data_IF_996126009005
#
_entry.id   IF_996126009005
#
_cell.length_a   1.000
_cell.length_b   1.000
_cell.length_c   1.000
_cell.angle_alpha   90.00
_cell.angle_beta   90.00
_cell.angle_gamma   90.00
#
_symmetry.space_group_name_H-M   'P 1'
#
loop_
_entity.id
_entity.type
_entity.pdbx_description
1 polymer ?
#
# COMPACT_ATOMS: atom_id res chain seq x y z
N UNK A 1 -2.72 -21.08 3.22
CA UNK A 1 -3.63 -20.12 2.43
C UNK A 1 -4.85 -20.03 3.26
N UNK A 2 -5.70 -19.69 3.82
CA UNK A 2 -6.90 -19.64 4.33
C UNK A 2 -8.05 -20.31 4.21
N UNK A 3 -8.98 -21.12 4.28
CA UNK A 3 -10.30 -21.39 3.73
C UNK A 3 -11.22 -20.49 3.65
N UNK A 4 -11.10 -19.39 4.50
CA UNK A 4 -12.57 -17.98 4.02
C UNK A 4 -12.41 -17.34 3.18
N UNK A 5 -11.42 -16.97 1.66
CA UNK A 5 -11.96 -16.33 0.79
C UNK A 5 -12.45 -16.69 -0.45
N UNK A 6 -12.77 -17.87 -0.58
CA UNK A 6 -13.88 -18.71 -0.90
C UNK A 6 -15.19 -18.92 -0.92
N UNK A 7 -15.80 -18.18 -0.29
CA UNK A 7 -16.79 -18.35 -0.14
C UNK A 7 -17.96 -16.92 -0.34
N UNK A 8 -16.84 -15.56 -0.21
CA UNK A 8 -17.46 -14.41 -0.52
C UNK A 8 -17.36 -13.96 -1.87
N UNK A 9 -18.43 -13.26 -2.98
CA UNK A 9 -17.95 -12.75 -3.93
C UNK A 9 -16.93 -11.66 -3.74
N UNK A 10 -16.17 -11.11 -4.90
CA UNK A 10 -15.33 -10.32 -4.71
C UNK A 10 -15.70 -8.89 -3.93
N UNK A 11 -17.02 -8.60 -4.55
CA UNK A 11 -17.94 -7.40 -4.41
C UNK A 11 -18.11 -7.15 -3.43
N UNK A 12 -18.06 -8.23 -2.36
CA UNK A 12 -18.64 -8.36 -1.01
C UNK A 12 -17.22 -8.27 -0.34
N UNK A 13 -15.97 -8.40 -0.85
CA UNK A 13 -14.85 -8.24 0.13
C UNK A 13 -14.16 -7.54 0.40
N UNK A 14 -14.05 -7.22 1.97
CA UNK A 14 -14.14 -5.58 2.51
C UNK A 14 -12.64 -5.98 2.96
N UNK A 15 -12.08 -7.18 3.39
CA UNK A 15 -10.46 -7.16 4.16
C UNK A 15 -9.45 -8.41 3.01
N UNK A 16 -8.67 -8.52 2.57
CA UNK A 16 -7.36 -8.84 1.61
C UNK A 16 -6.06 -9.31 2.69
N UNK A 17 -6.08 -10.63 2.49
CA UNK A 17 -4.50 -10.61 3.32
C UNK A 17 -4.11 -11.73 2.20
N UNK A 18 -2.86 -10.96 1.75
CA UNK A 18 -2.02 -11.98 0.27
C UNK A 18 -0.50 -12.01 1.20
N UNK A 19 -0.25 -11.75 2.35
CA UNK A 19 1.12 -11.68 2.78
C UNK A 19 1.43 -12.85 2.20
N UNK A 20 3.12 -12.97 2.04
CA UNK A 20 3.82 -14.30 1.74
C UNK A 20 2.90 -15.09 0.54
N UNK A 21 2.50 -14.35 -0.62
CA UNK A 21 2.00 -14.79 -1.77
C UNK A 21 2.95 -14.33 -2.18
N UNK A 22 3.64 -15.15 -2.91
CA UNK A 22 4.85 -14.64 -3.84
C UNK A 22 4.23 -13.78 -5.82
N UNK A 23 4.51 -12.64 -5.31
CA UNK A 23 3.90 -11.30 -6.79
C UNK A 23 4.99 -12.39 -7.76
N UNK A 24 4.05 -12.67 -9.06
CA UNK A 24 4.59 -13.23 -10.47
C UNK A 24 5.55 -11.98 -10.91
N UNK A 25 7.00 -11.96 -11.23
CA UNK A 25 7.64 -10.61 -11.97
C UNK A 25 7.58 -9.65 -11.08
N UNK A 26 7.10 -9.39 -9.41
CA UNK A 26 7.30 -8.35 -8.37
C UNK A 26 6.12 -7.35 -9.14
N UNK A 27 4.50 -8.38 -9.49
CA UNK A 27 3.88 -7.26 -9.98
C UNK A 27 2.48 -8.05 -9.18
N UNK A 28 1.54 -7.17 -8.82
CA UNK A 28 0.02 -7.51 -8.43
C UNK A 28 -0.95 -8.37 -9.36
N UNK A 29 -1.12 -9.49 -9.25
CA UNK A 29 -1.96 -10.13 -9.89
C UNK A 29 -3.10 -10.80 -8.87
N UNK A 30 -4.37 -10.64 -10.37
CA UNK A 30 -5.49 -11.12 -9.32
C UNK A 30 -6.79 -10.27 -8.74
N UNK A 31 -5.68 -8.90 -8.48
CA UNK A 31 -6.65 -7.47 -7.97
C UNK A 31 -7.01 -6.96 -8.80
N UNK A 32 -8.29 -7.13 -9.27
CA UNK A 32 -9.19 -5.68 -10.05
C UNK A 32 -10.00 -4.72 -9.76
N UNK A 33 -11.06 -4.03 -10.43
CA UNK A 33 -11.99 -3.25 -10.31
C UNK A 33 -12.87 -3.94 -9.82
N UNK A 34 -13.34 -5.21 -9.58
CA UNK A 34 -14.48 -6.06 -8.90
C UNK A 34 -14.39 -6.05 -7.27
N UNK A 35 -13.46 -5.37 -6.77
CA UNK A 35 -13.19 -5.60 -5.53
C UNK A 35 -13.70 -4.23 -5.40
N UNK A 36 -14.77 -3.94 -5.29
CA UNK A 36 -15.21 -2.36 -5.14
C UNK A 36 -15.78 -2.57 -3.49
N UNK A 37 -15.78 -3.26 -2.69
CA UNK A 37 -15.58 -2.44 -1.44
C UNK A 37 -14.89 -2.98 -0.23
N UNK A 38 -13.45 -3.36 -0.89
CA UNK A 38 -12.17 -3.34 -0.23
C UNK A 38 -11.67 -1.95 0.61
N UNK A 39 -11.94 -2.30 1.84
CA UNK A 39 -10.88 -1.47 3.14
C UNK A 39 -9.76 -1.47 3.19
N UNK A 40 -9.35 -2.95 3.42
CA UNK A 40 -8.02 -2.93 3.83
C UNK A 40 -7.70 -4.08 2.70
N UNK A 41 -6.01 -4.03 2.56
CA UNK A 41 -5.24 -4.62 1.48
C UNK A 41 -4.00 -4.85 1.89
N UNK A 42 -3.25 -6.34 2.71
CA UNK A 42 -2.19 -6.71 3.20
C UNK A 42 -1.45 -7.63 2.59
N UNK A 43 -0.60 -7.05 1.70
CA UNK A 43 0.78 -7.82 0.55
C UNK A 43 2.28 -7.82 1.65
N UNK A 44 2.26 -8.18 2.13
CA UNK A 44 3.49 -7.95 3.19
C UNK A 44 4.03 -9.31 2.70
N UNK A 45 5.66 -8.86 2.49
CA UNK A 45 6.88 -10.20 2.01
C UNK A 45 6.14 -10.99 0.97
N UNK A 46 5.81 -10.18 -0.13
CA UNK A 46 5.33 -10.66 -1.50
C UNK A 46 6.51 -10.51 -2.71
N UNK A 47 7.52 -9.79 -2.35
CA UNK A 47 8.28 -9.03 -3.45
C UNK A 47 8.14 -8.61 -4.51
N UNK A 48 6.81 -7.85 -4.00
CA UNK A 48 6.36 -6.20 -4.48
C UNK A 48 7.25 -5.36 -4.97
N UNK A 49 7.80 -5.09 -6.77
CA UNK A 49 8.28 -4.04 -7.08
C UNK A 49 7.61 -2.72 -7.92
N UNK A 50 6.43 -3.02 -8.33
CA UNK A 50 5.85 -2.39 -9.29
C UNK A 50 4.37 -1.87 -8.48
N UNK A 51 3.66 -1.09 -8.85
CA UNK A 51 2.36 -0.58 -8.02
C UNK A 51 1.68 -0.33 -9.63
N UNK A 52 2.03 -0.38 -11.06
CA UNK A 52 1.54 -0.17 -12.06
C UNK A 52 0.09 -0.95 -12.45
N UNK A 53 0.25 -2.02 -11.80
CA UNK A 53 -1.00 -2.81 -12.00
C UNK A 53 -2.16 -2.71 -11.02
N UNK A 54 -1.88 -1.74 -9.98
CA UNK A 54 -2.53 -1.59 -8.80
C UNK A 54 -4.35 -0.78 -9.95
N UNK A 55 -5.14 -1.84 -9.22
CA UNK A 55 -6.97 -1.18 -9.70
C UNK A 55 -7.53 0.01 -8.73
N UNK A 56 -8.84 0.84 -9.49
CA UNK A 56 -9.17 1.75 -8.47
C UNK A 56 -9.76 0.71 -7.10
N UNK A 57 -9.47 1.36 -6.46
CA UNK A 57 -10.08 1.29 -4.79
C UNK A 57 -10.23 2.03 -4.74
N UNK A 58 -11.44 2.45 -4.20
CA UNK A 58 -11.92 3.49 -4.22
C UNK A 58 -12.36 3.57 -2.50
N UNK A 59 -12.42 2.45 -1.62
CA UNK A 59 -12.99 2.24 -0.44
C UNK A 59 -11.80 2.06 0.24
N UNK A 60 -10.27 1.69 -0.21
CA UNK A 60 -9.51 1.39 0.37
C UNK A 60 -9.65 2.82 1.91
N UNK A 61 -9.27 2.03 2.74
CA UNK A 61 -8.54 3.03 3.95
C UNK A 61 -7.26 2.54 4.28
N UNK A 62 -7.05 1.26 4.27
CA UNK A 62 -5.79 0.93 4.76
C UNK A 62 -4.67 -0.29 3.87
N UNK A 63 -3.64 0.19 3.58
CA UNK A 63 -2.49 -0.56 2.50
C UNK A 63 -1.60 -1.02 2.95
N UNK A 64 -1.16 -2.02 3.51
CA UNK A 64 0.35 -2.75 4.23
C UNK A 64 1.38 -3.27 2.94
N UNK A 65 2.34 -2.53 2.77
CA UNK A 65 3.41 -3.11 1.83
C UNK A 65 4.21 -3.31 2.23
N UNK A 66 4.47 -3.53 3.60
CA UNK A 66 5.64 -3.85 4.40
C UNK A 66 6.69 -5.14 3.84
N UNK A 67 7.94 -4.95 4.17
CA UNK A 67 9.01 -6.56 3.53
C UNK A 67 9.13 -6.64 2.00
N UNK A 68 8.92 -5.85 1.30
CA UNK A 68 8.71 -5.77 0.15
C UNK A 68 10.43 -5.07 -0.85
N UNK A 69 10.16 -4.98 -2.44
CA UNK A 69 11.35 -4.22 -2.53
C UNK A 69 10.26 -2.86 -3.59
N UNK A 70 9.43 -2.51 -3.47
CA UNK A 70 9.32 -1.35 -4.20
C UNK A 70 10.05 -0.20 -3.55
N UNK A 71 10.31 0.57 -4.93
CA UNK A 71 11.84 1.84 -4.33
C UNK A 71 10.98 3.00 -5.69
N UNK A 72 9.94 3.26 -5.83
CA UNK A 72 9.26 4.38 -6.62
C UNK A 72 7.99 4.20 -6.91
N UNK A 73 7.43 4.82 -7.89
CA UNK A 73 5.84 4.64 -8.06
C UNK A 73 4.66 4.67 -7.63
N UNK A 74 5.27 5.53 -6.71
CA UNK A 74 3.66 5.84 -5.35
C UNK A 74 2.98 6.66 -5.65
N UNK A 75 3.00 7.65 -6.45
CA UNK A 75 2.24 8.77 -7.20
C UNK A 75 0.96 7.82 -7.89
N UNK A 76 0.74 6.57 -8.18
CA UNK A 76 -0.20 6.01 -8.41
C UNK A 76 -1.13 5.10 -7.47
N UNK A 77 -1.03 5.69 -6.04
CA UNK A 77 -1.53 5.79 -4.86
C UNK A 77 -2.61 6.58 -5.08
N UNK A 78 -2.20 8.18 -5.16
CA UNK A 78 -2.85 9.06 -5.58
C UNK A 78 -3.76 8.89 -6.09
N UNK A 79 -4.08 8.31 -7.87
CA UNK A 79 -5.37 8.32 -8.30
C UNK A 79 -6.14 7.19 -7.98
N UNK A 80 -5.40 5.81 -7.24
CA UNK A 80 -5.54 4.56 -7.42
C UNK A 80 -6.44 4.58 -6.36
N UNK A 81 -6.07 5.02 -5.09
CA UNK A 81 -6.73 5.02 -3.95
C UNK A 81 -6.94 6.34 -3.21
N UNK A 82 -7.93 6.95 -3.51
CA UNK A 82 -8.31 8.65 -3.54
C UNK A 82 -8.39 8.59 -1.53
N UNK A 83 -8.82 7.48 -1.18
CA UNK A 83 -9.59 7.75 0.06
C UNK A 83 -8.63 6.96 1.20
N UNK A 84 -7.16 6.46 0.69
CA UNK A 84 -6.44 5.83 1.40
C UNK A 84 -5.87 6.60 2.85
N UNK A 85 -5.98 6.30 3.85
CA UNK A 85 -5.33 7.27 5.01
C UNK A 85 -4.62 6.45 5.89
N UNK A 86 -4.03 5.12 5.46
CA UNK A 86 -2.81 4.62 6.04
C UNK A 86 -2.26 3.69 5.55
N UNK A 87 -1.14 3.91 5.36
CA UNK A 87 0.03 3.31 4.40
C UNK A 87 1.37 2.91 4.77
N UNK A 88 1.60 1.38 4.94
CA UNK A 88 2.75 1.03 5.59
C UNK A 88 3.49 0.57 4.53
N UNK A 89 4.97 0.99 4.06
CA UNK A 89 6.24 0.77 3.80
C UNK A 89 7.24 0.30 3.87
N UNK A 90 7.13 -0.05 5.66
CA UNK A 90 8.38 -0.40 6.06
C UNK A 90 9.62 -1.63 5.29
N UNK A 91 10.48 -1.81 5.51
CA UNK A 91 11.58 -2.03 5.63
C UNK A 91 11.62 -2.62 3.76
N UNK A 92 11.09 -1.45 2.64
CA UNK A 92 10.99 -1.22 1.45
C UNK A 92 12.67 -1.21 0.57
N UNK A 93 12.79 -0.57 -0.09
CA UNK A 93 13.83 -0.25 -0.69
C UNK A 93 13.50 1.31 -1.27
N UNK A 94 12.69 2.62 -0.61
CA UNK A 94 12.31 3.04 -1.47
C UNK A 94 13.08 4.62 -1.55
N UNK A 95 13.47 4.71 -2.53
CA UNK A 95 14.98 5.57 -3.20
C UNK A 95 14.57 7.10 -4.09
N UNK A 96 13.47 6.33 -4.75
CA UNK A 96 12.82 7.23 -5.76
C UNK A 96 12.12 7.67 -5.69
N UNK A 97 11.66 8.78 -4.42
CA UNK A 97 10.73 9.74 -4.11
C UNK A 97 10.60 10.82 -5.02
N UNK A 98 11.61 11.62 -5.40
CA UNK A 98 12.26 12.70 -5.91
C UNK A 98 13.37 12.89 -6.27
N UNK A 99 14.19 13.64 -7.19
CA UNK A 99 15.23 14.50 -7.96
C UNK A 99 16.22 14.51 -6.06
N UNK A 100 15.62 14.20 -5.18
CA UNK A 100 17.11 14.38 -4.00
C UNK A 100 16.93 13.16 -3.57
N UNK A 101 18.41 13.16 -3.55
CA UNK A 101 19.18 11.52 -2.37
C UNK A 101 17.99 11.52 -1.16
N UNK A 102 17.35 10.77 -1.01
CA UNK A 102 16.49 11.00 0.46
C UNK A 102 17.34 10.00 1.07
N UNK A 103 18.64 10.92 2.17
CA UNK A 103 19.57 11.08 3.07
C UNK A 103 18.89 10.23 4.06
N UNK A 104 17.87 10.49 4.80
CA UNK A 104 17.36 10.14 5.98
C UNK A 104 16.05 9.83 6.18
N UNK A 105 15.54 9.40 7.20
CA UNK A 105 14.38 8.99 7.72
C UNK A 105 13.14 9.83 7.67
N UNK A 106 13.80 11.86 8.00
CA UNK A 106 12.68 12.97 8.15
C UNK A 106 12.20 13.02 6.22
N UNK A 107 13.41 13.11 5.98
CA UNK A 107 13.42 13.33 3.92
C UNK A 107 11.97 12.55 3.67
N UNK A 108 12.18 10.92 3.71
CA UNK A 108 11.64 10.22 3.06
C UNK A 108 10.37 10.58 3.87
N UNK A 109 9.91 10.47 5.54
CA UNK A 109 8.77 10.93 5.74
C UNK A 109 7.92 12.30 5.17
N UNK A 110 8.59 13.16 5.47
CA UNK A 110 7.84 14.25 4.66
C UNK A 110 7.79 14.07 2.80
N UNK A 111 8.27 13.90 2.25
CA UNK A 111 8.37 13.55 0.76
C UNK A 111 7.03 12.71 0.41
N UNK A 112 7.26 11.53 1.42
CA UNK A 112 5.71 10.75 1.30
C UNK A 112 4.27 11.53 1.56
N UNK A 113 4.63 12.43 2.85
CA UNK A 113 3.27 13.39 2.84
C UNK A 113 2.91 14.42 2.14
N UNK A 114 3.99 14.67 1.52
CA UNK A 114 4.00 15.83 0.88
C UNK A 114 3.30 15.16 -1.03
N UNK A 115 3.77 13.87 -1.26
CA UNK A 115 3.38 12.94 -2.34
C UNK A 115 1.91 12.38 -2.53
N UNK A 116 1.53 12.00 -1.09
CA UNK A 116 0.48 11.30 -0.97
C UNK A 116 -0.52 12.05 0.12
N UNK A 117 -0.83 13.49 0.07
CA UNK A 117 -1.82 14.56 0.62
C UNK A 117 -2.80 13.68 1.49
N UNK A 118 -3.10 12.88 0.75
CA UNK A 118 -4.75 12.04 1.28
C UNK A 118 -4.42 11.18 2.68
N UNK A 119 -3.08 10.69 2.73
CA UNK A 119 -2.81 9.37 4.33
C UNK A 119 -2.45 10.23 5.45
N UNK A 120 -3.07 9.82 5.95
CA UNK A 120 -2.69 10.80 7.53
C UNK A 120 -1.43 9.56 8.28
N UNK A 121 -1.96 8.35 8.21
CA UNK A 121 -0.38 7.45 8.55
C UNK A 121 0.55 6.85 7.77
N UNK A 122 2.05 7.27 8.05
CA UNK A 122 2.82 6.77 7.23
C UNK A 122 3.72 5.67 8.34
N UNK A 123 3.84 4.17 8.25
CA UNK A 123 4.75 3.58 8.45
C UNK A 123 4.08 3.01 10.39
N UNK A 124 3.13 3.47 10.56
CA UNK A 124 2.29 3.75 12.10
C UNK A 124 2.34 4.96 12.65
N UNK A 125 2.96 5.98 12.13
CA UNK A 125 2.76 7.00 12.72
C UNK A 125 2.46 8.08 11.71
N UNK A 126 1.45 9.31 12.02
CA UNK A 126 1.08 10.60 11.51
C UNK A 126 2.31 11.42 11.39
N UNK A 127 2.44 12.79 11.14
CA UNK A 127 2.81 14.24 10.65
C UNK A 127 3.44 13.92 11.74
N UNK A 128 2.82 14.41 13.15
CA UNK A 128 3.43 14.46 14.51
C UNK A 128 3.99 13.30 15.71
N UNK A 129 4.40 12.95 14.52
CA UNK A 129 4.99 11.13 15.58
C UNK A 129 4.02 10.08 16.43
N UNK A 130 2.76 10.72 15.91
CA UNK A 130 1.99 9.77 17.18
C UNK A 130 1.72 8.76 16.55
N UNK A 131 1.55 7.67 17.08
CA UNK A 131 1.13 5.93 16.88
C UNK A 131 -0.28 6.21 15.89
N UNK A 132 -0.49 5.02 15.25
CA UNK A 132 -2.04 5.12 14.97
C UNK A 132 -3.09 4.34 16.15
N UNK A 133 -3.97 4.70 16.23
CA UNK A 133 -5.08 4.65 16.99
C UNK A 133 -5.53 3.11 17.00
N UNK A 134 -5.37 2.09 17.38
CA UNK A 134 -6.27 0.79 16.72
C UNK A 134 -7.31 0.53 17.20
#
# INVERSE_FOLDING_TARGET
IGMGLWLRAPEEVTELVLDNCLCVNGEIEGLNDTFKELEFLSMANVELSSLAQLPSLNKLRKLEFSDNIISGGLEVLAEKCPNLTYLNLSRNKIKDLSTVEITNLEDYRESIFELLQQITYLDGFDQEENEEST
#
